data_IF_664450478012
#
_entry.id   IF_664450478012
#
_cell.length_a   1.000
_cell.length_b   1.000
_cell.length_c   1.000
_cell.angle_alpha   90.00
_cell.angle_beta   90.00
_cell.angle_gamma   90.00
#
_symmetry.space_group_name_H-M   'P 1'
#
loop_
_entity.id
_entity.type
_entity.pdbx_description
1 polymer ?
#
# COMPACT_ATOMS: atom_id res chain seq x y z
N UNK A 1 -18.04 -20.67 15.61
CA UNK A 1 -17.65 -21.37 14.36
C UNK A 1 -17.89 -20.43 12.97
N UNK A 2 -19.10 -19.53 12.74
CA UNK A 2 -18.97 -18.49 11.80
C UNK A 2 -18.65 -17.04 11.96
N UNK A 3 -18.42 -16.24 13.23
CA UNK A 3 -17.43 -15.41 13.16
C UNK A 3 -15.96 -15.64 12.66
N UNK A 4 -15.38 -17.22 12.92
CA UNK A 4 -14.04 -17.21 13.04
C UNK A 4 -13.70 -17.48 11.19
N UNK A 5 -14.70 -17.70 10.38
CA UNK A 5 -14.66 -17.49 8.94
C UNK A 5 -14.72 -16.81 8.42
N UNK A 6 -15.82 -15.65 9.30
CA UNK A 6 -16.18 -14.27 8.60
C UNK A 6 -14.67 -13.48 8.66
N UNK A 7 -13.95 -13.24 10.34
CA UNK A 7 -12.71 -12.61 10.53
C UNK A 7 -11.53 -13.33 9.72
N UNK A 8 -11.65 -14.56 9.20
CA UNK A 8 -9.97 -15.44 8.80
C UNK A 8 -10.67 -14.75 6.88
N UNK A 9 -11.72 -14.81 6.56
CA UNK A 9 -12.27 -14.38 5.47
C UNK A 9 -12.10 -12.87 4.99
N UNK A 10 -12.37 -11.76 5.83
CA UNK A 10 -11.60 -10.62 6.00
C UNK A 10 -10.26 -10.11 5.74
N UNK A 11 -9.69 -10.86 7.16
CA UNK A 11 -8.51 -10.93 7.12
C UNK A 11 -7.09 -10.68 5.50
N UNK A 12 -7.74 -11.96 5.20
CA UNK A 12 -7.24 -13.02 3.95
C UNK A 12 -7.43 -11.93 2.67
N UNK A 13 -8.71 -11.65 2.97
CA UNK A 13 -9.01 -10.64 1.47
C UNK A 13 -8.68 -8.90 1.55
N UNK A 14 -8.45 -8.79 2.57
CA UNK A 14 -7.68 -7.43 2.94
C UNK A 14 -5.86 -7.21 2.73
N UNK A 15 -5.19 -8.61 3.23
CA UNK A 15 -4.14 -8.44 3.12
C UNK A 15 -4.17 -9.33 1.81
N UNK A 16 -4.68 -9.90 0.68
CA UNK A 16 -4.66 -10.25 -0.74
C UNK A 16 -4.46 -8.97 -1.49
N UNK A 17 -5.65 -8.38 -1.32
CA UNK A 17 -5.93 -7.00 -2.12
C UNK A 17 -4.69 -5.70 -1.62
N UNK A 18 -3.78 -5.59 -0.61
CA UNK A 18 -2.87 -4.80 0.24
C UNK A 18 -1.88 -5.30 -1.01
N UNK A 19 -1.69 -6.37 -0.75
CA UNK A 19 -0.27 -7.05 -1.10
C UNK A 19 -0.33 -6.37 -3.44
N UNK A 20 -1.61 -7.24 -3.65
CA UNK A 20 -1.44 -6.97 -4.67
C UNK A 20 -1.71 -5.69 -5.43
N UNK A 21 -2.45 -4.17 -4.40
CA UNK A 21 -2.34 -3.38 -4.78
C UNK A 21 -0.64 -2.78 -4.75
N UNK A 22 -0.16 -2.61 -3.69
CA UNK A 22 1.42 -2.51 -3.39
C UNK A 22 2.15 -3.04 -4.90
N UNK A 23 1.84 -4.06 -5.67
CA UNK A 23 2.57 -4.29 -6.65
C UNK A 23 1.77 -3.39 -8.10
N UNK A 24 0.65 -3.36 -7.72
CA UNK A 24 0.26 -2.26 -8.67
C UNK A 24 0.60 -0.92 -8.93
N UNK A 25 0.77 -0.34 -7.70
CA UNK A 25 1.12 0.67 -7.71
C UNK A 25 2.59 0.63 -8.05
N UNK A 26 3.68 0.02 -7.96
CA UNK A 26 5.01 0.00 -8.19
C UNK A 26 4.99 -0.19 -9.76
N UNK A 27 4.25 -1.28 -10.06
CA UNK A 27 4.43 -1.24 -11.43
C UNK A 27 3.85 -0.37 -12.61
N UNK A 28 2.79 0.69 -12.02
CA UNK A 28 2.18 1.70 -12.26
C UNK A 28 3.63 2.94 -12.61
N UNK A 29 3.87 3.39 -11.50
CA UNK A 29 4.99 4.14 -11.13
C UNK A 29 6.29 3.53 -12.06
N UNK A 30 6.97 2.34 -12.27
CA UNK A 30 7.83 2.11 -13.24
C UNK A 30 7.68 2.02 -14.70
N UNK A 31 6.21 1.49 -15.09
CA UNK A 31 5.78 2.04 -16.55
C UNK A 31 5.59 3.86 -16.76
N UNK A 32 6.01 4.67 -15.80
CA UNK A 32 5.75 6.12 -16.17
C UNK A 32 7.36 6.48 -15.93
N UNK A 33 8.00 6.04 -15.77
CA UNK A 33 9.85 6.05 -15.26
C UNK A 33 10.20 5.36 -16.61
N UNK A 34 9.97 4.18 -16.96
CA UNK A 34 10.33 4.02 -18.03
C UNK A 34 10.03 4.74 -19.52
N UNK A 35 8.83 5.44 -19.63
CA UNK A 35 8.20 5.84 -20.76
C UNK A 35 8.12 7.57 -20.46
N UNK A 36 9.14 8.52 -20.54
CA UNK A 36 9.06 9.44 -20.26
C UNK A 36 8.72 10.60 -21.16
N UNK A 37 8.72 9.72 -22.32
CA UNK A 37 8.15 11.24 -23.62
C UNK A 37 6.77 10.40 -24.51
N UNK A 38 6.14 8.94 -23.85
CA UNK A 38 5.05 8.67 -24.21
C UNK A 38 4.32 8.22 -22.91
N UNK A 39 4.54 8.77 -22.27
CA UNK A 39 3.70 8.31 -21.00
C UNK A 39 2.48 9.48 -20.42
N UNK A 40 1.35 8.57 -21.27
CA UNK A 40 0.12 9.47 -21.40
C UNK A 40 -0.20 9.31 -19.65
N UNK A 41 -0.36 10.02 -19.05
CA UNK A 41 -1.30 9.27 -17.47
C UNK A 41 -2.01 8.34 -17.82
N UNK A 42 -1.65 7.61 -16.72
CA UNK A 42 -2.46 6.68 -16.02
C UNK A 42 -3.86 7.08 -15.93
N UNK A 43 -4.61 6.65 -16.44
CA UNK A 43 -6.33 7.34 -16.89
C UNK A 43 -6.63 6.83 -15.73
N UNK A 44 -7.99 7.54 -14.76
CA UNK A 44 -8.21 6.85 -13.74
C UNK A 44 -9.40 5.99 -13.97
N UNK A 45 -9.85 5.57 -15.07
CA UNK A 45 -10.56 4.30 -15.56
C UNK A 45 -9.51 3.32 -15.33
N UNK A 46 -8.01 3.02 -15.96
CA UNK A 46 -6.92 2.16 -16.00
C UNK A 46 -6.99 2.13 -14.43
N UNK A 47 -6.89 3.20 -13.50
CA UNK A 47 -6.56 2.42 -12.38
C UNK A 47 -7.65 1.83 -11.82
N UNK A 48 -9.27 2.20 -11.64
CA UNK A 48 -10.34 1.82 -11.19
C UNK A 48 -10.33 0.00 -11.84
N UNK A 49 -10.19 -0.21 -13.14
CA UNK A 49 -10.22 -1.72 -13.62
C UNK A 49 -9.13 -2.28 -13.08
N UNK A 50 -7.63 -1.55 -12.62
CA UNK A 50 -6.60 -2.55 -12.04
C UNK A 50 -6.96 -2.77 -10.68
N UNK A 51 -7.94 -1.64 -9.74
CA UNK A 51 -8.43 -2.12 -8.29
C UNK A 51 -8.97 -3.01 -8.51
N UNK A 52 -10.13 -3.02 -9.49
CA UNK A 52 -11.43 -3.93 -9.80
C UNK A 52 -10.87 -5.29 -10.07
N UNK A 53 -9.64 -5.89 -10.85
CA UNK A 53 -9.01 -6.82 -10.89
C UNK A 53 -8.22 -7.27 -9.60
N UNK A 54 -7.47 -6.54 -8.96
CA UNK A 54 -7.01 -6.42 -7.58
C UNK A 54 -8.07 -7.05 -6.75
N UNK A 55 -9.26 -6.78 -6.52
CA UNK A 55 -10.34 -7.29 -5.71
C UNK A 55 -10.79 -8.27 -6.21
N UNK A 56 -11.19 -8.70 -7.24
CA UNK A 56 -11.83 -10.35 -7.86
C UNK A 56 -10.35 -11.00 -7.24
N UNK A 57 -9.47 -11.19 -7.80
CA UNK A 57 -8.07 -11.95 -7.25
C UNK A 57 -7.95 -12.33 -5.94
N UNK A 58 -7.94 -11.10 -5.58
CA UNK A 58 -8.18 -11.11 -3.76
C UNK A 58 -9.19 -11.98 -3.36
N UNK A 59 -10.55 -12.31 -4.10
CA UNK A 59 -11.95 -12.90 -3.48
C UNK A 59 -11.46 -14.01 -4.00
N UNK A 60 -11.17 -14.27 -4.63
CA UNK A 60 -11.12 -15.32 -5.76
C UNK A 60 -10.23 -16.47 -4.13
N UNK A 61 -9.04 -15.85 -4.06
CA UNK A 61 -8.44 -16.63 -3.19
C UNK A 61 -8.99 -16.69 -2.26
N UNK A 62 -9.98 -15.65 -1.50
CA UNK A 62 -10.39 -16.39 -0.32
C UNK A 62 -11.53 -17.19 -0.06
N UNK A 63 -12.18 -17.39 -1.39
CA UNK A 63 -13.01 -18.56 -1.33
C UNK A 63 -12.92 -19.62 -1.46
N UNK A 64 -11.53 -19.94 -2.18
CA UNK A 64 -10.73 -21.03 -2.93
C UNK A 64 -10.96 -22.34 -0.95
N UNK A 65 -10.74 -21.68 0.04
CA UNK A 65 -10.93 -22.81 1.13
C UNK A 65 -12.50 -22.77 1.65
N UNK A 66 -13.24 -22.24 1.32
CA UNK A 66 -14.54 -22.40 1.23
C UNK A 66 -15.51 -23.14 0.53
N UNK A 67 -14.72 -23.58 -0.76
CA UNK A 67 -15.33 -24.35 -1.73
C UNK A 67 -14.61 -26.08 -1.74
N UNK A 68 -13.25 -26.02 -0.15
CA UNK A 68 -13.19 -27.23 -0.34
C UNK A 68 -11.12 -27.45 -0.99
N UNK A 69 -11.21 -26.05 -1.35
CA UNK A 69 -9.24 -26.52 -1.07
C UNK A 69 -8.44 -26.28 0.11
N UNK A 70 -9.35 -25.86 0.93
CA UNK A 70 -8.36 -25.55 2.38
C UNK A 70 -9.80 -25.60 3.25
N UNK A 71 -9.61 -25.34 4.47
CA UNK A 71 -10.76 -25.08 5.64
C UNK A 71 -10.00 -23.35 6.33
N UNK A 72 -11.00 -23.00 7.01
CA UNK A 72 -10.60 -21.93 8.05
C UNK A 72 -10.63 -22.39 9.38
N UNK A 73 -9.69 -22.44 9.83
CA UNK A 73 -9.21 -22.83 11.55
C UNK A 73 -8.55 -22.05 12.37
N UNK A 74 -9.12 -22.19 13.71
CA UNK A 74 -8.14 -21.18 14.23
C UNK A 74 -6.96 -21.42 14.14
N UNK A 75 -6.03 -20.35 14.74
CA UNK A 75 -4.67 -20.37 14.86
C UNK A 75 -3.83 -19.54 16.00
N UNK A 76 -2.73 -20.66 16.09
CA UNK A 76 -1.84 -20.08 17.28
C UNK A 76 -2.28 -20.14 18.45
N UNK A 77 -2.39 -18.78 19.31
CA UNK A 77 -3.18 -18.63 20.46
C UNK A 77 -4.82 -18.94 20.48
N UNK A 78 -5.31 -19.52 19.33
CA UNK A 78 -6.84 -19.74 19.26
C UNK A 78 -7.75 -18.21 19.56
N UNK A 79 -7.10 -17.02 19.18
CA UNK A 79 -7.50 -15.79 19.35
C UNK A 79 -8.10 -15.37 17.83
N UNK A 80 -7.52 -15.79 16.88
CA UNK A 80 -7.76 -15.50 15.34
C UNK A 80 -8.06 -16.76 14.94
N UNK A 81 -8.33 -16.64 13.04
CA UNK A 81 -8.62 -17.31 12.28
C UNK A 81 -7.97 -17.62 10.96
N UNK A 82 -7.93 -18.23 10.87
CA UNK A 82 -6.62 -18.61 9.13
C UNK A 82 -7.35 -19.84 8.62
N UNK A 83 -6.13 -19.93 7.25
CA UNK A 83 -6.31 -21.41 6.04
C UNK A 83 -6.12 -22.35 6.94
N UNK A 84 -5.83 -23.16 7.20
CA UNK A 84 -5.58 -24.27 7.49
C UNK A 84 -3.97 -25.14 7.14
N UNK A 85 -3.05 -24.74 8.00
CA UNK A 85 -1.72 -25.10 7.38
C UNK A 85 -1.03 -26.24 8.38
N UNK A 86 -2.04 -26.80 9.94
CA UNK A 86 -1.80 -27.91 10.87
C UNK A 86 -1.89 -28.82 9.80
N UNK A 87 -3.06 -29.22 9.03
CA UNK A 87 -3.28 -30.87 7.69
C UNK A 87 -2.60 -30.80 6.69
N UNK A 88 -1.99 -31.93 7.20
CA UNK A 88 -0.68 -32.49 6.18
C UNK A 88 -1.69 -32.81 4.76
N UNK A 89 -3.00 -33.43 4.89
CA UNK A 89 -3.47 -33.79 3.88
C UNK A 89 -3.14 -33.11 2.53
N UNK A 90 -2.81 -34.05 1.55
CA UNK A 90 -2.04 -33.17 -0.13
C UNK A 90 -2.58 -31.85 -0.43
N UNK A 91 -4.29 -31.79 -0.46
CA UNK A 91 -5.11 -31.13 -0.60
C UNK A 91 -4.62 -29.93 -0.13
N UNK A 92 -4.70 -29.51 1.97
CA UNK A 92 -4.65 -28.68 2.58
C UNK A 92 -2.80 -27.36 1.90
N UNK A 93 -1.90 -29.02 2.13
CA UNK A 93 -0.26 -28.55 1.89
C UNK A 93 -0.61 -27.79 0.56
N UNK A 94 -0.99 -28.45 -0.39
CA UNK A 94 -1.09 -27.59 -1.93
C UNK A 94 -1.46 -26.43 -1.77
N UNK A 95 -2.47 -26.12 -1.15
CA UNK A 95 -2.76 -24.68 -1.14
C UNK A 95 -2.19 -23.73 -0.57
N UNK A 96 -1.70 -24.58 0.68
CA UNK A 96 -0.58 -23.24 1.23
C UNK A 96 0.82 -23.23 0.89
N UNK A 97 1.06 -24.08 -0.57
CA UNK A 97 2.37 -23.79 -1.40
C UNK A 97 1.87 -23.45 -2.39
N UNK A 98 0.65 -22.98 -3.08
CA UNK A 98 0.10 -22.33 -3.88
C UNK A 98 0.51 -20.37 -3.38
N UNK A 99 -0.67 -20.93 -1.79
CA UNK A 99 -0.47 -19.50 -1.33
C UNK A 99 0.88 -18.53 -0.96
N UNK A 100 1.92 -19.63 -0.80
CA UNK A 100 3.37 -19.05 -0.73
C UNK A 100 3.99 -18.66 -2.10
N UNK A 101 4.08 -19.01 -3.05
CA UNK A 101 4.11 -18.22 -4.40
C UNK A 101 3.27 -17.53 -4.92
N UNK A 102 2.15 -17.31 -4.82
CA UNK A 102 1.27 -16.42 -5.73
C UNK A 102 0.95 -15.28 -4.74
N UNK A 103 0.73 -15.14 -3.50
CA UNK A 103 0.41 -14.37 -2.80
C UNK A 103 1.78 -13.80 -2.18
N UNK A 104 3.00 -14.40 -1.97
CA UNK A 104 3.60 -13.94 -1.13
C UNK A 104 5.10 -13.58 -2.12
N UNK A 105 5.41 -15.01 -3.06
CA UNK A 105 6.39 -14.82 -3.78
C UNK A 105 6.72 -13.71 -5.07
N UNK A 106 5.54 -14.28 -5.68
CA UNK A 106 5.43 -13.58 -6.72
C UNK A 106 5.61 -11.70 -6.60
N UNK A 107 4.30 -11.59 -5.81
CA UNK A 107 4.43 -10.33 -5.45
C UNK A 107 5.89 -9.78 -4.78
N UNK A 108 6.80 -10.17 -4.09
CA UNK A 108 7.83 -9.87 -3.63
C UNK A 108 8.55 -9.70 -4.81
N UNK A 109 8.80 -10.48 -5.70
CA UNK A 109 9.75 -10.46 -7.23
C UNK A 109 9.14 -9.25 -7.69
N UNK A 110 7.90 -9.13 -8.31
CA UNK A 110 7.37 -7.76 -8.88
C UNK A 110 7.89 -6.85 -7.92
N UNK A 111 7.61 -6.72 -6.86
CA UNK A 111 8.20 -5.32 -6.16
C UNK A 111 9.87 -4.97 -6.02
N UNK A 112 10.20 -6.12 -6.22
CA UNK A 112 11.84 -5.78 -6.07
C UNK A 112 12.40 -5.95 -7.67
N UNK A 113 11.74 -6.05 -8.26
CA UNK A 113 12.19 -5.98 -10.12
C UNK A 113 11.88 -4.64 -10.39
N UNK A 114 10.98 -4.40 -10.00
CA UNK A 114 9.92 -2.61 -10.70
C UNK A 114 10.46 -1.72 -9.68
N UNK A 115 10.80 -1.82 -8.19
CA UNK A 115 11.98 -0.91 -7.66
C UNK A 115 13.27 -0.94 -7.99
N UNK A 116 13.86 -1.54 -8.48
CA UNK A 116 15.12 -1.91 -8.86
C UNK A 116 15.11 -0.96 -10.44
N UNK A 117 14.07 -1.48 -10.96
CA UNK A 117 13.84 -1.06 -12.86
C UNK A 117 13.94 0.68 -12.17
N UNK A 118 13.02 1.31 -11.15
CA UNK A 118 12.36 2.30 -11.00
C UNK A 118 14.14 3.37 -10.38
N UNK A 119 14.66 2.79 -9.69
CA UNK A 119 16.09 2.90 -9.00
C UNK A 119 17.29 3.18 -10.20
N UNK A 120 17.26 2.56 -10.72
CA UNK A 120 17.99 2.70 -12.00
C UNK A 120 17.65 3.21 -13.25
N UNK A 121 16.65 3.98 -13.23
CA UNK A 121 15.88 4.75 -14.11
C UNK A 121 16.37 6.22 -13.71
N UNK A 122 15.96 6.33 -12.28
CA UNK A 122 16.11 7.79 -11.37
C UNK A 122 17.55 8.37 -11.42
N UNK A 123 18.28 7.01 -11.58
CA UNK A 123 20.22 7.02 -11.75
C UNK A 123 20.46 7.87 -12.91
N UNK A 124 19.63 7.27 -13.82
CA UNK A 124 20.14 7.79 -15.15
C UNK A 124 19.19 8.92 -15.37
N UNK A 125 18.34 9.40 -15.54
CA UNK A 125 17.89 11.25 -15.06
C UNK A 125 18.38 11.57 -14.93
N UNK A 126 18.77 11.69 -13.14
CA UNK A 126 20.02 12.33 -12.81
C UNK A 126 21.36 12.80 -13.49
N UNK A 127 21.99 11.92 -13.70
CA UNK A 127 23.13 11.83 -14.98
C UNK A 127 22.72 12.79 -16.27
N UNK A 128 21.92 13.16 -16.48
CA UNK A 128 21.73 13.61 -17.29
C UNK A 128 20.61 14.99 -17.49
N UNK A 129 20.47 15.35 -15.56
CA UNK A 129 20.31 16.93 -15.20
C UNK A 129 21.60 17.35 -14.87
N UNK A 130 22.77 16.77 -14.38
CA UNK A 130 23.75 17.06 -14.09
C UNK A 130 24.87 17.43 -15.05
N UNK A 131 24.16 17.17 -16.23
CA UNK A 131 25.28 17.39 -17.57
C UNK A 131 24.42 18.90 -18.30
N UNK A 132 23.56 19.18 -18.08
CA UNK A 132 22.50 20.50 -18.31
C UNK A 132 22.51 21.35 -18.15
N UNK A 133 22.27 22.42 -17.99
CA UNK A 133 21.79 23.96 -16.73
C UNK A 133 20.80 23.52 -15.78
N UNK A 134 21.34 23.89 -14.49
CA UNK A 134 20.52 24.00 -13.34
C UNK A 134 19.65 24.86 -13.57
N UNK A 135 18.21 24.24 -13.63
CA UNK A 135 17.04 25.24 -13.83
C UNK A 135 16.04 25.10 -12.45
N UNK A 136 14.76 26.03 -12.38
CA UNK A 136 14.63 25.79 -10.92
C UNK A 136 13.62 24.49 -11.40
N UNK A 137 13.37 24.20 -12.45
CA UNK A 137 12.63 23.01 -12.94
C UNK A 137 13.22 21.25 -12.38
N UNK A 138 14.66 21.85 -12.71
CA UNK A 138 15.41 20.51 -11.74
C UNK A 138 15.47 20.57 -10.82
N UNK A 139 15.60 21.36 -9.55
CA UNK A 139 15.14 21.25 -8.75
C UNK A 139 14.09 20.68 -7.97
N UNK A 140 12.94 21.43 -8.61
CA UNK A 140 11.45 20.59 -8.37
C UNK A 140 11.63 18.82 -8.76
N UNK A 141 12.65 18.27 -9.80
CA UNK A 141 12.49 16.95 -10.09
C UNK A 141 13.31 16.08 -8.42
N UNK A 142 15.07 16.64 -8.28
CA UNK A 142 15.22 16.45 -7.46
C UNK A 142 14.53 15.94 -6.48
N UNK A 143 13.38 16.71 -5.49
CA UNK A 143 13.30 16.36 -4.54
C UNK A 143 12.19 15.71 -4.54
N UNK A 144 11.39 15.17 -5.91
CA UNK A 144 10.58 14.03 -6.56
C UNK A 144 11.64 12.69 -6.34
N UNK A 145 12.51 13.04 -7.00
CA UNK A 145 13.65 11.63 -6.80
C UNK A 145 13.71 10.95 -5.34
N UNK A 146 13.89 12.48 -4.59
CA UNK A 146 13.82 11.96 -3.04
C UNK A 146 12.70 10.98 -2.58
N UNK A 147 11.30 11.39 -3.18
CA UNK A 147 10.08 10.89 -2.72
C UNK A 147 10.07 9.60 -2.80
N UNK A 148 10.43 9.83 -4.46
CA UNK A 148 10.49 7.97 -4.71
C UNK A 148 10.66 7.09 -4.25
N UNK A 149 12.36 7.55 -4.49
CA UNK A 149 13.33 6.76 -3.59
C UNK A 149 12.94 6.37 -2.28
N UNK A 150 12.46 6.97 -1.57
CA UNK A 150 11.77 6.71 0.31
C UNK A 150 10.50 6.14 -0.24
N UNK A 151 9.99 6.11 -1.17
CA UNK A 151 8.77 4.96 -1.69
C UNK A 151 9.21 3.59 -1.71
N UNK A 152 10.52 3.79 -2.39
CA UNK A 152 11.03 2.19 -2.68
C UNK A 152 11.65 1.60 -1.32
N UNK A 153 12.03 2.29 -0.17
CA UNK A 153 12.28 1.65 0.75
C UNK A 153 11.12 1.28 1.36
N UNK A 154 9.77 2.08 1.54
CA UNK A 154 8.96 1.90 2.60
C UNK A 154 7.59 0.77 1.84
N UNK A 155 7.90 0.66 0.58
CA UNK A 155 7.10 -0.36 0.20
C UNK A 155 7.98 -2.20 0.01
N UNK A 156 9.21 -2.02 0.04
CA UNK A 156 10.25 -3.09 0.05
C UNK A 156 9.72 -3.90 1.01
N UNK A 157 10.94 -2.58 2.34
CA UNK A 157 10.84 -3.06 4.26
C UNK A 157 9.40 -3.43 4.51
N UNK A 158 8.52 -2.76 4.33
CA UNK A 158 6.40 -2.98 4.38
C UNK A 158 6.48 -4.27 4.40
N UNK A 159 6.53 -4.58 2.90
CA UNK A 159 6.33 -5.75 2.50
C UNK A 159 7.35 -6.93 3.85
N UNK A 160 8.25 -6.83 3.33
CA UNK A 160 9.18 -7.69 3.76
C UNK A 160 8.57 -8.27 5.35
N UNK A 161 8.52 -6.99 6.80
CA UNK A 161 8.52 -7.23 7.55
C UNK A 161 6.74 -7.74 8.24
N UNK A 162 6.35 -7.60 7.31
CA UNK A 162 4.57 -7.82 7.48
C UNK A 162 4.37 -9.19 6.82
N UNK A 163 5.16 -9.25 6.33
CA UNK A 163 4.75 -11.04 5.14
C UNK A 163 5.39 -11.98 5.41
N UNK A 164 6.82 -11.90 5.18
CA UNK A 164 8.05 -12.73 5.30
C UNK A 164 7.81 -13.60 6.55
N UNK A 165 7.66 -13.21 7.90
CA UNK A 165 7.68 -14.35 9.09
C UNK A 165 6.44 -15.15 8.83
N UNK A 166 5.12 -14.83 8.38
CA UNK A 166 4.03 -15.64 8.36
C UNK A 166 3.98 -16.46 7.11
N UNK A 167 5.15 -16.14 6.15
CA UNK A 167 5.19 -16.81 4.59
C UNK A 167 5.90 -17.93 5.06
N UNK A 168 7.10 -17.83 6.14
CA UNK A 168 7.43 -18.97 6.75
C UNK A 168 6.70 -20.03 7.03
N UNK A 169 5.61 -19.80 7.59
CA UNK A 169 4.77 -20.45 8.34
C UNK A 169 4.01 -21.47 6.49
N UNK A 170 3.64 -21.10 5.69
CA UNK A 170 3.23 -21.42 4.86
C UNK A 170 4.22 -22.16 4.23
N UNK A 171 6.02 -21.93 4.19
CA UNK A 171 6.89 -22.69 3.44
C UNK A 171 6.93 -24.16 4.36
N UNK A 172 6.88 -24.01 5.70
CA UNK A 172 7.30 -24.74 6.42
C UNK A 172 5.69 -26.14 6.44
N UNK A 173 5.01 -25.69 6.70
CA UNK A 173 3.50 -26.23 6.12
C UNK A 173 3.86 -26.70 4.96
N UNK A 174 4.14 -25.98 3.62
CA UNK A 174 4.32 -26.83 2.28
C UNK A 174 5.38 -28.01 1.92
N UNK A 175 6.35 -27.84 3.13
CA UNK A 175 7.67 -28.71 2.49
C UNK A 175 8.08 -29.48 4.07
N UNK A 176 7.57 -29.18 5.13
CA UNK A 176 8.32 -29.94 5.75
C UNK A 176 7.34 -31.35 6.74
N UNK A 177 8.08 -31.90 6.85
CA UNK A 177 7.82 -33.69 6.69
C UNK A 177 7.73 -33.83 7.96
N UNK A 178 8.00 -33.41 9.42
CA UNK A 178 8.70 -33.67 10.19
C UNK A 178 7.68 -33.67 11.43
N UNK A 179 7.57 -34.13 12.66
CA UNK A 179 6.80 -33.59 13.81
C UNK A 179 7.49 -32.67 14.84
N UNK A 180 7.55 -31.35 13.60
CA UNK A 180 8.58 -30.12 14.20
C UNK A 180 6.98 -29.62 14.76
N UNK A 181 6.68 -29.23 16.10
CA UNK A 181 5.51 -28.20 16.28
C UNK A 181 5.92 -27.03 16.01
N UNK A 182 4.99 -26.28 15.53
CA UNK A 182 5.21 -24.85 15.51
C UNK A 182 4.74 -24.31 16.24
N UNK A 183 5.67 -23.54 17.30
CA UNK A 183 5.40 -22.64 18.61
C UNK A 183 4.05 -22.16 18.48
N UNK A 184 3.19 -21.90 19.36
CA UNK A 184 1.68 -21.36 18.94
C UNK A 184 1.93 -19.70 19.39
N UNK A 185 3.09 -19.50 19.83
CA UNK A 185 3.09 -17.96 20.03
C UNK A 185 4.18 -17.54 19.03
N UNK A 186 5.48 -18.48 18.43
CA UNK A 186 5.63 -17.93 17.26
C UNK A 186 4.61 -17.46 15.80
N UNK A 187 3.79 -18.53 15.61
CA UNK A 187 2.39 -18.48 14.85
C UNK A 187 1.50 -17.25 15.12
N UNK A 188 1.48 -16.83 16.59
CA UNK A 188 0.48 -15.42 16.90
C UNK A 188 1.12 -14.42 16.12
N UNK A 189 2.72 -14.25 16.96
CA UNK A 189 3.45 -13.42 16.60
C UNK A 189 3.50 -13.08 15.15
N UNK A 190 4.03 -14.04 14.29
CA UNK A 190 3.86 -13.38 12.64
C UNK A 190 2.62 -13.23 12.46
N UNK A 191 1.51 -14.15 12.90
CA UNK A 191 0.09 -13.75 12.22
C UNK A 191 -0.24 -11.89 12.44
N UNK A 192 0.22 -11.60 13.78
CA UNK A 192 0.10 -9.92 13.94
C UNK A 192 0.91 -9.09 12.92
N UNK A 193 2.13 -9.81 12.27
CA UNK A 193 2.75 -9.02 11.33
C UNK A 193 1.98 -8.90 10.34
N UNK A 194 1.13 -9.58 10.24
CA UNK A 194 0.76 -10.05 8.57
C UNK A 194 -0.45 -9.33 8.97
N UNK A 195 -1.28 -9.01 9.75
CA UNK A 195 -2.39 -8.09 10.23
C UNK A 195 -2.13 -6.67 9.92
N UNK A 196 -0.98 -6.25 10.31
CA UNK A 196 -0.32 -4.73 10.43
C UNK A 196 0.25 -4.56 8.80
N UNK A 197 -0.41 -5.46 7.91
CA UNK A 197 0.41 -4.61 6.79
C UNK A 197 -0.77 -3.81 6.37
N UNK A 198 -1.84 -3.39 6.38
CA UNK A 198 -2.77 -2.59 6.22
C UNK A 198 -2.45 -1.21 6.57
N UNK A 199 -1.41 -0.77 7.83
CA UNK A 199 -0.84 0.28 7.84
C UNK A 199 0.09 1.09 7.18
N UNK A 200 0.66 -0.42 6.12
CA UNK A 200 1.83 0.81 5.52
C UNK A 200 1.08 1.20 4.14
N UNK A 201 0.09 0.93 3.55
CA UNK A 201 -0.78 1.83 3.08
C UNK A 201 -0.76 3.56 2.86
N UNK A 202 -1.45 3.43 4.16
CA UNK A 202 -1.32 5.10 4.96
C UNK A 202 -0.03 5.48 4.75
N UNK A 203 1.09 4.85 5.32
CA UNK A 203 2.55 5.54 5.43
C UNK A 203 2.96 5.53 4.19
N UNK A 204 2.96 4.74 2.91
CA UNK A 204 3.36 4.91 1.49
C UNK A 204 2.74 6.15 1.25
N UNK A 205 1.28 6.61 0.91
CA UNK A 205 1.24 7.95 0.89
C UNK A 205 1.27 8.98 1.73
N UNK A 206 1.33 9.30 3.03
CA UNK A 206 2.08 10.65 3.70
C UNK A 206 3.01 10.76 3.41
N UNK A 207 4.09 9.63 2.98
CA UNK A 207 6.04 9.90 2.52
C UNK A 207 5.71 10.62 1.05
N UNK A 208 4.99 9.95 0.50
CA UNK A 208 5.29 9.84 -1.11
C UNK A 208 4.27 10.90 -1.67
N UNK A 209 2.87 11.18 -1.28
CA UNK A 209 1.80 11.92 -1.75
C UNK A 209 2.22 13.66 -1.36
N UNK A 210 2.32 14.54 -2.35
CA UNK A 210 2.61 15.71 -1.77
C UNK A 210 0.73 15.87 -1.37
N UNK A 211 -0.03 15.77 -2.22
CA UNK A 211 -1.33 16.21 -2.24
C UNK A 211 -1.81 15.41 -0.39
N UNK A 212 -1.53 14.38 -0.22
CA UNK A 212 -2.25 13.80 0.93
C UNK A 212 -1.36 14.23 1.83
N UNK A 213 -0.30 14.67 2.09
CA UNK A 213 0.20 15.77 3.29
C UNK A 213 -0.56 16.52 3.50
N UNK A 214 -0.75 17.67 2.70
CA UNK A 214 -1.62 18.69 2.55
C UNK A 214 -2.85 18.83 3.35
N UNK A 215 -3.41 17.70 2.60
CA UNK A 215 -4.99 17.45 2.91
C UNK A 215 -4.59 17.03 4.59
N UNK A 216 -3.54 15.84 5.10
CA UNK A 216 -3.46 15.38 6.18
C UNK A 216 -3.05 16.77 7.63
N UNK A 217 -2.10 17.47 6.61
CA UNK A 217 -1.34 18.75 7.91
C UNK A 217 -2.95 19.78 7.97
N UNK A 218 -3.68 19.55 6.94
CA UNK A 218 -4.74 20.93 6.73
C UNK A 218 -6.01 20.42 7.76
N UNK A 219 -6.32 18.66 7.66
CA UNK A 219 -6.90 17.96 8.68
C UNK A 219 -6.37 18.20 10.52
N UNK A 220 -4.89 18.58 10.58
CA UNK A 220 -4.44 18.91 11.89
C UNK A 220 -4.62 19.82 11.79
N UNK A 221 -4.14 20.92 11.10
CA UNK A 221 -4.70 22.56 11.36
C UNK A 221 -6.17 22.52 12.09
N UNK A 222 -7.71 22.28 11.06
CA UNK A 222 -8.62 22.31 11.81
C UNK A 222 -9.32 21.63 12.45
N UNK A 223 -8.53 20.30 13.46
CA UNK A 223 -8.40 19.69 14.62
C UNK A 223 -7.79 21.03 16.07
N UNK A 224 -6.20 21.69 15.56
CA UNK A 224 -6.36 22.78 16.50
C UNK A 224 -6.70 23.46 16.59
N UNK A 225 -7.35 24.29 15.04
CA UNK A 225 -8.02 25.12 15.28
C UNK A 225 -9.70 25.00 16.28
N UNK A 226 -10.09 24.16 16.38
CA UNK A 226 -11.59 23.74 16.81
C UNK A 226 -11.05 23.28 18.62
N UNK A 227 -9.83 22.49 18.90
CA UNK A 227 -9.32 22.38 19.99
C UNK A 227 -8.83 23.96 20.81
N UNK A 228 -8.76 24.72 19.98
CA UNK A 228 -7.87 25.95 20.79
C UNK A 228 -9.48 26.78 20.93
N UNK A 229 -10.84 26.49 19.77
CA UNK A 229 -11.62 27.38 19.71
C UNK A 229 -12.88 26.81 21.23
N UNK A 230 -12.08 25.57 21.49
CA UNK A 230 -13.31 25.16 22.33
C UNK A 230 -12.41 25.71 24.06
N UNK A 231 -11.50 26.09 23.83
CA UNK A 231 -11.20 26.68 25.00
C UNK A 231 -10.59 28.20 25.42
N UNK A 232 -11.15 28.87 24.24
CA UNK A 232 -11.39 30.34 23.77
C UNK A 232 -12.80 31.29 23.78
N UNK A 233 -13.76 30.25 24.00
CA UNK A 233 -15.24 31.10 24.43
C UNK A 233 -15.36 31.97 25.16
N UNK A 234 -14.46 33.19 25.15
CA UNK A 234 -14.68 34.52 25.93
C UNK A 234 -14.03 35.45 25.15
N UNK A 235 -14.44 35.99 24.18
CA UNK A 235 -14.41 37.52 23.89
C UNK A 235 -14.63 37.61 22.34
N UNK A 236 -15.99 38.14 21.86
CA UNK A 236 -16.32 39.03 20.28
C UNK A 236 -15.53 39.49 20.20
N UNK A 237 -14.73 39.67 18.72
CA UNK A 237 -14.40 40.90 18.06
C UNK A 237 -14.31 40.17 16.46
N UNK A 238 -14.47 41.44 15.85
CA UNK A 238 -15.15 41.20 14.32
C UNK A 238 -14.00 41.09 13.00
N UNK A 239 -12.75 40.55 13.17
CA UNK A 239 -12.05 40.18 12.28
C UNK A 239 -12.92 39.08 11.71
N UNK A 240 -13.86 38.33 11.54
CA UNK A 240 -14.67 37.76 11.21
C UNK A 240 -14.80 37.74 9.27
N UNK A 241 -15.04 39.39 8.73
CA UNK A 241 -14.72 39.59 7.26
C UNK A 241 -13.71 39.11 6.69
N UNK A 242 -12.36 39.36 7.45
CA UNK A 242 -11.13 38.95 6.74
C UNK A 242 -10.82 37.76 6.50
N UNK A 243 -11.63 37.01 7.55
CA UNK A 243 -11.26 35.24 7.10
C UNK A 243 -11.89 34.95 6.38
N UNK A 244 -13.34 35.16 5.59
CA UNK A 244 -14.12 34.67 4.65
C UNK A 244 -13.51 35.00 2.97
N UNK A 245 -12.25 36.20 3.24
CA UNK A 245 -12.14 36.43 1.52
C UNK A 245 -11.36 34.83 1.97
N UNK A 246 -10.10 34.68 2.67
CA UNK A 246 -9.23 33.84 2.27
C UNK A 246 -9.84 32.23 2.12
N UNK A 247 -11.20 32.24 2.77
CA UNK A 247 -11.97 30.55 2.71
C UNK A 247 -12.52 30.43 1.15
N UNK A 248 -12.72 32.05 0.39
CA UNK A 248 -12.97 31.78 -0.91
C UNK A 248 -11.86 31.23 -1.83
N UNK A 249 -10.44 31.48 -1.77
CA UNK A 249 -9.45 31.14 -2.35
C UNK A 249 -8.85 29.80 -2.29
N UNK A 250 -9.30 28.95 -0.83
CA UNK A 250 -8.75 27.79 -0.64
C UNK A 250 -10.21 26.95 -1.23
N UNK A 251 -11.67 27.03 -1.17
CA UNK A 251 -12.63 26.78 -1.89
C UNK A 251 -12.03 26.42 -3.49
N UNK A 252 -11.89 27.84 -4.22
CA UNK A 252 -11.58 27.91 -5.59
C UNK A 252 -10.33 27.02 -6.17
N UNK A 253 -9.24 26.62 -4.93
CA UNK A 253 -8.61 25.44 -5.54
C UNK A 253 -9.44 23.91 -5.31
N UNK A 254 -9.88 23.78 -4.59
CA UNK A 254 -10.95 22.85 -4.41
C UNK A 254 -11.94 22.35 -5.45
N UNK A 255 -12.12 23.25 -6.24
CA UNK A 255 -12.54 23.29 -7.11
C UNK A 255 -12.61 23.15 -8.63
N UNK A 256 -11.04 23.10 -8.61
CA UNK A 256 -10.29 22.77 -9.72
C UNK A 256 -10.24 21.82 -10.23
N UNK A 257 -11.15 21.17 -11.34
CA UNK A 257 -11.20 19.90 -12.08
C UNK A 257 -9.70 19.21 -12.21
N UNK A 258 -10.45 18.08 -11.27
CA UNK A 258 -9.61 16.68 -11.29
C UNK A 258 -8.28 15.91 -12.21
N UNK A 259 -8.36 17.20 -13.08
CA UNK A 259 -7.32 16.83 -14.61
C UNK A 259 -5.76 17.37 -14.45
N UNK A 260 -5.40 18.47 -13.80
CA UNK A 260 -4.66 19.26 -14.47
C UNK A 260 -3.13 19.04 -13.20
N UNK A 261 -3.29 18.26 -12.21
CA UNK A 261 -2.41 18.96 -11.45
C UNK A 261 -1.59 17.11 -11.06
N UNK A 262 -1.72 16.08 -11.51
CA UNK A 262 -1.05 15.02 -11.54
C UNK A 262 0.22 14.70 -12.55
N UNK A 263 0.31 15.59 -13.59
CA UNK A 263 1.21 15.76 -14.47
C UNK A 263 1.59 16.75 -15.15
N UNK A 264 1.81 17.73 -14.73
CA UNK A 264 1.74 19.02 -15.85
C UNK A 264 3.58 18.76 -15.82
N UNK A 265 4.05 18.12 -16.76
CA UNK A 265 5.26 18.44 -17.35
C UNK A 265 4.79 18.46 -18.89
N UNK A 266 5.45 19.51 -19.41
CA UNK A 266 5.39 19.59 -21.26
C UNK A 266 4.26 20.12 -21.92
N UNK A 267 3.91 21.85 -21.45
CA UNK A 267 3.28 22.69 -22.95
C UNK A 267 4.55 23.43 -22.68
N UNK A 268 5.71 22.72 -23.28
CA UNK A 268 6.44 24.36 -24.24
C UNK A 268 7.85 23.58 -24.60
#
# INVERSE_FOLDING_TARGET
RVGCQLEAIMAFFYGCSSSYLLCAISLSRCYIILRPFNAKNVSVTKCIIIACVVVIIAFIWTMLPIIGWNEYTLEGALTSCCVNWYDRRPLYVSFNFFLFIFVYCIPLIILVVTNSIIYFGLKRMKYKIIQGNKTELSQKRIEMEGRILKSIIITICGFIITWTPYAIVFFISAFHNTNTTISPLATFVCACFAKSSVMWIPILYINTSTHFRLIFVDMNSINKQETIGSTGREAHNPSVIVEKKEKTSAIAVINAPLENNFFAIDEQ
#
